data_IF_154823248976
#
_entry.id   IF_154823248976
#
_cell.length_a   1.000
_cell.length_b   1.000
_cell.length_c   1.000
_cell.angle_alpha   90.00
_cell.angle_beta   90.00
_cell.angle_gamma   90.00
#
_symmetry.space_group_name_H-M   'P 1'
#
loop_
_entity.id
_entity.type
_entity.pdbx_description
1 polymer ?
#
# COMPACT_ATOMS: atom_id res chain seq x y z
N UNK A 1 12.80 -9.96 5.26
CA UNK A 1 11.77 -10.65 6.23
C UNK A 1 10.98 -9.86 6.60
N UNK A 2 9.49 -10.37 5.83
CA UNK A 2 8.42 -9.25 6.20
C UNK A 2 7.72 -9.76 7.67
N UNK A 3 7.21 -9.09 8.22
CA UNK A 3 5.65 -9.65 9.44
C UNK A 3 4.82 -9.12 8.71
N UNK A 4 3.96 -9.70 9.03
CA UNK A 4 2.17 -9.68 8.28
C UNK A 4 1.84 -9.71 9.59
N UNK A 5 0.39 -8.62 9.56
CA UNK A 5 0.17 -8.29 11.10
C UNK A 5 -0.88 -9.27 11.73
N UNK A 6 -1.33 -10.52 10.85
CA UNK A 6 -1.66 -11.66 11.41
C UNK A 6 -0.78 -12.59 11.26
N UNK A 7 0.53 -12.56 11.01
CA UNK A 7 1.79 -13.40 11.40
C UNK A 7 2.63 -13.11 12.68
N UNK A 8 2.50 -14.35 13.45
CA UNK A 8 3.83 -14.01 14.48
C UNK A 8 5.43 -14.21 13.54
N UNK A 9 5.28 -15.24 12.80
CA UNK A 9 6.41 -16.21 11.96
C UNK A 9 6.75 -15.14 11.05
N UNK A 10 8.54 -14.36 10.37
CA UNK A 10 8.75 -14.42 9.37
C UNK A 10 7.92 -14.71 7.87
N UNK A 11 7.52 -14.18 7.17
CA UNK A 11 7.75 -14.64 6.04
C UNK A 11 8.48 -14.96 4.95
N UNK A 12 8.42 -15.75 4.18
CA UNK A 12 9.96 -15.98 3.18
C UNK A 12 9.40 -15.62 2.25
N UNK A 13 10.15 -15.01 1.42
CA UNK A 13 10.12 -14.97 -0.42
C UNK A 13 10.02 -16.14 -1.27
N UNK A 14 9.21 -17.02 -1.68
CA UNK A 14 9.41 -18.30 -2.27
C UNK A 14 8.67 -18.39 -4.13
N UNK A 15 9.42 -19.33 -4.67
CA UNK A 15 8.25 -19.22 -6.18
C UNK A 15 8.01 -21.03 -5.64
N UNK A 16 8.53 -21.93 -5.18
CA UNK A 16 7.86 -22.97 -5.28
C UNK A 16 7.71 -23.50 -4.20
N UNK A 17 6.27 -24.50 -3.91
CA UNK A 17 6.33 -25.21 -2.60
C UNK A 17 6.36 -27.17 -3.57
N UNK A 18 6.91 -27.43 -2.69
CA UNK A 18 6.94 -29.07 -3.38
C UNK A 18 5.73 -30.02 -2.50
N UNK A 19 4.53 -29.32 -2.82
CA UNK A 19 3.23 -30.13 -3.48
C UNK A 19 2.42 -30.27 -4.53
N UNK A 20 2.25 -31.25 -4.65
CA UNK A 20 1.56 -31.96 -5.81
C UNK A 20 -0.09 -31.41 -5.71
N UNK A 21 -0.30 -30.42 -5.08
CA UNK A 21 -1.68 -29.95 -5.22
C UNK A 21 -1.84 -28.91 -6.06
N UNK A 22 -2.65 -29.04 -7.02
CA UNK A 22 -3.41 -28.38 -8.01
C UNK A 22 -3.53 -27.18 -7.98
N UNK A 23 -4.21 -26.77 -6.72
CA UNK A 23 -4.85 -25.76 -6.22
C UNK A 23 -4.24 -24.33 -5.32
N UNK A 24 -3.45 -23.40 -5.45
CA UNK A 24 -2.94 -22.57 -4.46
C UNK A 24 -3.94 -21.42 -4.80
N UNK A 25 -4.69 -20.91 -3.30
CA UNK A 25 -5.15 -19.82 -2.88
C UNK A 25 -4.41 -19.05 -2.01
N UNK A 26 -4.65 -17.54 -2.68
CA UNK A 26 -3.82 -16.38 -1.62
C UNK A 26 -4.49 -16.47 -0.38
N UNK A 27 -4.52 -16.54 0.70
CA UNK A 27 -4.87 -16.59 1.60
C UNK A 27 -5.70 -14.95 2.26
N UNK A 28 -5.29 -13.84 1.33
CA UNK A 28 -5.65 -12.64 1.97
C UNK A 28 -6.89 -11.91 1.07
N UNK A 29 -6.55 -12.47 -0.24
CA UNK A 29 -7.45 -12.15 -1.66
C UNK A 29 -8.47 -13.10 -2.10
N UNK A 30 -8.81 -14.61 -1.65
CA UNK A 30 -8.90 -16.03 -1.97
C UNK A 30 -9.03 -16.00 -3.60
N UNK A 31 -7.59 -15.24 -4.17
CA UNK A 31 -7.90 -16.03 -5.74
C UNK A 31 -6.44 -16.59 -5.81
N UNK A 32 -6.42 -17.61 -6.73
CA UNK A 32 -5.56 -18.30 -7.45
C UNK A 32 -4.11 -17.60 -7.54
N UNK A 33 -3.20 -18.53 -7.23
CA UNK A 33 -2.25 -17.86 -7.47
C UNK A 33 -1.40 -18.47 -8.51
N UNK A 34 -0.80 -17.86 -9.31
CA UNK A 34 0.33 -18.42 -10.53
C UNK A 34 1.01 -18.88 -9.97
N UNK A 35 1.58 -20.36 -10.37
CA UNK A 35 2.65 -21.16 -9.74
C UNK A 35 3.92 -20.93 -10.22
N UNK A 36 3.83 -19.64 -10.70
CA UNK A 36 5.46 -19.08 -11.71
C UNK A 36 5.54 -17.78 -10.95
N UNK A 37 4.74 -17.31 -10.15
CA UNK A 37 4.78 -15.87 -9.41
C UNK A 37 5.50 -16.31 -8.04
N UNK A 38 5.99 -14.99 -7.71
CA UNK A 38 7.02 -15.02 -6.38
C UNK A 38 5.47 -14.95 -5.10
N UNK A 39 5.84 -15.71 -4.07
CA UNK A 39 4.48 -15.63 -2.97
C UNK A 39 5.41 -15.21 -1.53
N UNK A 40 4.37 -14.90 -0.81
CA UNK A 40 5.30 -15.00 0.76
C UNK A 40 4.56 -16.16 1.29
N UNK A 41 5.20 -16.80 2.20
CA UNK A 41 5.14 -18.26 2.42
C UNK A 41 5.71 -18.36 3.95
N UNK A 42 4.74 -18.74 4.81
CA UNK A 42 5.01 -19.74 6.15
C UNK A 42 4.53 -21.10 6.19
N UNK A 43 5.20 -21.67 6.20
CA UNK A 43 5.01 -23.66 6.72
C UNK A 43 4.54 -23.31 8.02
N UNK A 44 5.07 -22.55 9.06
CA UNK A 44 4.23 -22.75 10.47
C UNK A 44 2.80 -22.40 10.68
N UNK A 45 2.57 -21.20 9.80
CA UNK A 45 1.03 -20.74 9.98
C UNK A 45 -0.03 -20.83 8.90
N UNK A 46 0.67 -21.80 7.83
CA UNK A 46 -0.02 -22.37 6.73
C UNK A 46 -0.27 -21.11 6.11
N UNK A 47 0.78 -20.23 5.97
CA UNK A 47 0.13 -18.68 5.12
C UNK A 47 0.72 -18.70 3.99
N UNK A 48 -0.09 -18.48 2.96
CA UNK A 48 0.28 -18.17 1.87
C UNK A 48 -0.59 -16.96 1.10
N UNK A 49 0.21 -15.75 0.58
CA UNK A 49 -0.01 -14.91 -0.29
C UNK A 49 0.35 -14.42 -1.15
N UNK A 50 0.33 -13.78 -2.25
CA UNK A 50 0.65 -13.02 -3.28
C UNK A 50 1.65 -12.24 -2.47
N UNK A 51 2.78 -11.96 -3.33
CA UNK A 51 3.49 -10.47 -2.97
C UNK A 51 2.81 -9.45 -3.11
N UNK A 52 2.30 -9.01 -4.30
CA UNK A 52 1.09 -7.85 -4.41
C UNK A 52 0.00 -7.36 -3.03
N UNK A 53 -0.61 -8.96 -2.38
CA UNK A 53 -1.41 -8.69 -1.25
C UNK A 53 -0.45 -8.63 -0.06
N UNK A 54 0.52 -8.83 0.38
CA UNK A 54 1.27 -8.81 1.17
C UNK A 54 2.02 -7.48 1.65
N UNK A 55 2.62 -6.68 0.02
CA UNK A 55 3.11 -5.69 -0.15
C UNK A 55 2.40 -3.97 -0.24
N UNK A 56 1.15 -4.59 -0.56
CA UNK A 56 -0.24 -3.36 -0.73
C UNK A 56 0.04 -2.45 -2.17
N UNK A 57 -0.41 -1.82 -2.35
CA UNK A 57 -0.32 -1.06 -3.57
C UNK A 57 0.96 -0.15 -3.58
N UNK A 58 1.58 0.39 -2.85
CA UNK A 58 2.18 0.97 -2.65
C UNK A 58 3.43 0.58 -1.87
N UNK A 59 4.39 -0.28 -2.18
CA UNK A 59 5.15 -1.40 -1.81
C UNK A 59 6.45 -0.49 -1.11
N UNK A 60 7.15 0.68 -2.07
CA UNK A 60 8.13 1.52 -1.72
C UNK A 60 7.98 3.09 -1.33
N UNK A 61 6.59 3.46 -1.16
CA UNK A 61 6.41 4.27 -0.19
C UNK A 61 6.70 4.36 1.33
N UNK A 62 7.34 4.89 1.99
CA UNK A 62 7.37 5.04 3.36
C UNK A 62 6.56 5.97 3.83
N UNK A 63 5.57 5.66 4.41
CA UNK A 63 4.25 5.91 5.22
C UNK A 63 5.12 7.01 6.56
N UNK A 64 4.44 8.34 6.40
CA UNK A 64 4.96 9.22 7.18
C UNK A 64 6.73 9.70 7.45
N UNK A 65 7.02 9.41 6.00
CA UNK A 65 8.39 10.47 5.71
C UNK A 65 8.06 11.44 5.25
N UNK A 66 9.36 12.68 5.34
CA UNK A 66 8.86 14.10 4.86
C UNK A 66 10.11 14.35 4.22
N UNK A 67 9.74 14.95 2.71
CA UNK A 67 10.36 15.20 1.95
C UNK A 67 10.29 16.58 1.77
N UNK A 68 11.66 17.27 0.89
CA UNK A 68 12.06 18.93 0.62
C UNK A 68 11.43 18.55 -0.64
N UNK A 69 10.43 18.49 -1.60
CA UNK A 69 10.18 18.94 -3.11
C UNK A 69 10.01 20.01 -3.15
N UNK A 70 11.14 21.52 -3.20
CA UNK A 70 11.10 22.43 -3.20
C UNK A 70 10.34 22.80 -4.60
N UNK A 71 10.49 21.98 -5.84
CA UNK A 71 9.93 22.32 -7.42
C UNK A 71 8.57 22.19 -7.42
N UNK A 72 7.99 21.57 -6.64
CA UNK A 72 6.54 20.91 -5.67
C UNK A 72 5.86 22.08 -5.12
N UNK A 73 6.41 22.07 -3.67
CA UNK A 73 6.18 23.18 -2.49
C UNK A 73 7.31 23.55 -1.36
N UNK A 74 7.18 24.62 -1.25
CA UNK A 74 8.10 25.21 -0.57
C UNK A 74 8.46 24.54 0.95
N UNK A 75 7.30 23.51 1.30
CA UNK A 75 7.66 23.65 2.60
C UNK A 75 7.61 21.55 2.47
N UNK A 76 8.43 21.02 3.90
CA UNK A 76 8.64 19.56 3.82
C UNK A 76 6.84 19.15 3.81
N UNK A 77 7.08 17.69 2.94
CA UNK A 77 5.59 17.36 2.26
C UNK A 77 5.99 16.02 3.29
N UNK A 78 4.90 15.34 3.96
CA UNK A 78 4.68 14.32 4.72
C UNK A 78 3.85 12.87 3.93
N UNK A 79 4.63 11.89 3.06
CA UNK A 79 3.69 10.77 2.80
C UNK A 79 2.73 10.15 3.56
N UNK A 80 1.44 10.19 3.83
CA UNK A 80 0.14 9.70 4.18
C UNK A 80 -0.68 8.34 3.25
N UNK A 81 -1.20 7.80 3.94
CA UNK A 81 -2.16 7.30 3.11
C UNK A 81 -3.74 7.60 3.43
N UNK A 82 -4.20 7.55 3.12
CA UNK A 82 -6.05 8.15 3.40
C UNK A 82 -6.43 6.92 3.51
N UNK A 83 -7.60 6.49 4.69
CA UNK A 83 -8.51 5.93 4.29
C UNK A 83 -9.88 5.51 3.24
N UNK A 84 -9.83 4.53 3.43
CA UNK A 84 -11.03 3.73 1.67
C UNK A 84 -12.11 4.88 1.44
N UNK A 85 -12.62 5.26 3.16
CA UNK A 85 -13.83 6.60 2.59
C UNK A 85 -13.46 8.01 2.95
N UNK A 86 -12.37 8.34 2.44
CA UNK A 86 -11.66 9.53 2.26
C UNK A 86 -12.40 10.65 1.21
N UNK A 87 -13.08 11.60 1.33
CA UNK A 87 -13.59 12.26 0.01
C UNK A 87 -13.10 12.12 -0.75
N UNK A 88 -13.59 12.04 -2.11
CA UNK A 88 -13.17 11.72 -3.25
C UNK A 88 -12.73 13.19 -3.72
N UNK A 89 -11.36 13.61 -4.19
CA UNK A 89 -10.99 14.78 -4.81
C UNK A 89 -12.43 15.56 -5.75
N UNK A 90 -12.25 17.01 -4.90
CA UNK A 90 -13.33 18.07 -5.77
C UNK A 90 -12.99 17.82 -7.20
N UNK A 91 -12.03 18.26 -7.52
CA UNK A 91 -11.26 18.33 -8.66
C UNK A 91 -11.31 17.36 -9.60
N UNK A 92 -10.91 15.98 -9.29
CA UNK A 92 -11.02 15.11 -10.60
C UNK A 92 -11.58 13.73 -10.09
N UNK A 93 -12.32 14.21 -8.79
CA UNK A 93 -13.53 12.86 -8.40
C UNK A 93 -13.31 11.53 -7.89
N UNK A 94 -11.83 11.11 -8.08
CA UNK A 94 -11.31 10.27 -7.51
C UNK A 94 -11.23 9.41 -6.12
N UNK A 95 -11.54 8.66 -6.25
CA UNK A 95 -11.94 7.40 -4.83
C UNK A 95 -10.61 7.65 -4.29
N UNK A 96 -10.43 7.45 -2.72
CA UNK A 96 -8.92 7.60 -1.57
C UNK A 96 -7.93 6.45 -1.59
N UNK A 97 -7.76 5.25 -2.15
CA UNK A 97 -7.22 4.12 -2.35
C UNK A 97 -5.47 4.77 -2.67
N UNK A 98 -5.44 6.07 -2.44
CA UNK A 98 -4.41 6.25 -3.57
C UNK A 98 -3.47 7.22 -1.73
N UNK A 99 -1.77 7.53 -2.35
CA UNK A 99 -0.98 7.93 -1.11
C UNK A 99 -1.03 9.66 -1.63
N UNK A 100 -0.93 10.43 -0.02
CA UNK A 100 -0.90 12.13 -0.54
C UNK A 100 0.48 12.14 0.07
N UNK A 101 0.91 13.42 0.08
CA UNK A 101 1.92 14.67 0.69
C UNK A 101 1.32 15.43 1.14
N UNK A 102 1.06 15.65 2.44
CA UNK A 102 0.52 16.96 2.70
C UNK A 102 2.00 17.35 3.68
N UNK A 103 1.27 19.21 4.18
CA UNK A 103 2.51 19.90 4.27
C UNK A 103 1.60 20.41 5.89
N UNK A 104 2.72 19.87 6.72
CA UNK A 104 2.19 20.33 8.51
C UNK A 104 1.94 21.52 8.31
N UNK A 105 2.65 22.73 7.95
CA UNK A 105 3.38 24.24 8.10
C UNK A 105 1.76 24.62 7.65
N UNK A 106 1.79 24.79 6.22
CA UNK A 106 0.68 25.20 5.19
C UNK A 106 -0.87 24.35 4.96
N UNK A 107 -0.88 23.28 6.15
CA UNK A 107 -1.89 22.18 5.83
C UNK A 107 -2.45 21.75 4.16
N UNK A 108 -1.70 22.18 3.28
CA UNK A 108 -1.40 21.93 1.87
C UNK A 108 -1.80 19.85 1.78
N UNK A 109 -2.69 19.36 0.84
CA UNK A 109 -2.40 18.20 0.73
C UNK A 109 -2.20 17.62 -0.84
N UNK A 110 -1.61 16.93 -1.06
CA UNK A 110 -0.87 16.68 -2.96
C UNK A 110 -0.66 15.79 -3.17
N UNK A 111 -1.14 15.11 -4.59
CA UNK A 111 -1.63 14.03 -4.99
C UNK A 111 0.01 14.03 -6.10
N UNK A 112 0.17 12.63 -6.40
CA UNK A 112 0.87 11.86 -7.18
C UNK A 112 0.98 12.44 -8.81
N UNK A 113 -0.57 12.86 -9.08
CA UNK A 113 -0.21 13.40 -10.58
C UNK A 113 -1.61 14.64 -11.09
N UNK A 114 -2.21 14.87 -10.02
CA UNK A 114 -3.07 15.99 -9.95
C UNK A 114 -2.51 17.20 -8.50
N UNK A 115 -2.12 18.21 -8.92
CA UNK A 115 -1.92 19.48 -8.00
C UNK A 115 -3.50 20.12 -7.54
N UNK A 116 -3.99 19.21 -6.60
CA UNK A 116 -5.57 19.34 -6.31
C UNK A 116 -5.18 20.04 -5.31
N UNK A 117 -5.52 21.32 -4.86
CA UNK A 117 -4.51 21.77 -3.61
C UNK A 117 -5.69 22.05 -2.30
N UNK A 118 -7.58 21.66 -2.54
CA UNK A 118 -8.32 21.67 -2.01
C UNK A 118 -9.09 20.08 -1.08
N UNK A 119 -8.96 19.99 -0.04
CA UNK A 119 -9.82 18.76 0.50
C UNK A 119 -10.74 19.67 1.74
N UNK A 120 -11.90 19.71 1.61
CA UNK A 120 -13.04 20.59 2.21
C UNK A 120 -12.69 19.66 3.90
N UNK A 121 -12.92 20.84 5.04
CA UNK A 121 -12.53 20.18 6.62
C UNK A 121 -14.30 19.78 6.46
N UNK A 122 -14.72 18.84 7.07
CA UNK A 122 -15.83 18.62 7.60
C UNK A 122 -15.92 19.30 8.61
N UNK A 123 -17.71 19.97 8.60
CA UNK A 123 -17.92 21.01 9.49
C UNK A 123 -17.83 20.70 11.08
#
# INVERSE_FOLDING_TARGET
>A
MIKHKYDKHPLKLTYAVEDDSEEYFCVLCEKERNPNDWFYYCAKCDFDAHTKCVLGRFPYIKWGSTYMYKSVHEHPLTYVQKAKYSPPCKSCGVLSEDWFLECDQCKATIRRWHTCYEFEKEP
#
